data_IF_864497676992
#
_entry.id   IF_864497676992
#
_cell.length_a   1.000
_cell.length_b   1.000
_cell.length_c   1.000
_cell.angle_alpha   90.00
_cell.angle_beta   90.00
_cell.angle_gamma   90.00
#
_symmetry.space_group_name_H-M   'P 1'
#
loop_
_entity.id
_entity.type
_entity.pdbx_description
1 polymer ?
#
# COMPACT_ATOMS: atom_id res chain seq x y z
N UNK A 1 15.78 -9.06 -7.77
CA UNK A 1 16.32 -7.78 -7.13
C UNK A 1 16.33 -6.53 -7.74
N UNK A 2 16.69 -6.19 -9.01
CA UNK A 2 16.46 -5.02 -9.49
C UNK A 2 14.86 -4.55 -9.20
N UNK A 3 14.39 -5.12 -9.35
CA UNK A 3 12.60 -4.52 -9.02
C UNK A 3 12.53 -3.55 -7.75
N UNK A 4 12.57 -4.88 -6.87
CA UNK A 4 12.83 -4.31 -5.06
C UNK A 4 13.55 -2.94 -4.69
N UNK A 5 14.81 -2.93 -5.85
CA UNK A 5 15.46 -1.48 -5.44
C UNK A 5 14.80 -0.74 -5.86
N UNK A 6 13.92 -0.48 -6.94
CA UNK A 6 13.50 0.08 -7.95
C UNK A 6 12.40 0.90 -7.08
N UNK A 7 11.44 -0.05 -6.56
CA UNK A 7 10.31 0.10 -6.02
C UNK A 7 10.78 0.77 -4.49
N UNK A 8 11.70 0.30 -3.89
CA UNK A 8 12.18 0.76 -2.52
C UNK A 8 12.92 2.56 -2.63
N UNK A 9 13.48 2.86 -4.07
CA UNK A 9 13.66 4.21 -4.20
C UNK A 9 12.80 5.00 -4.10
N UNK A 10 11.37 4.40 -5.43
CA UNK A 10 10.19 5.39 -5.77
C UNK A 10 9.47 5.28 -4.33
N UNK A 11 9.68 4.88 -3.19
CA UNK A 11 8.89 4.78 -2.61
C UNK A 11 9.43 5.83 -1.14
N UNK A 12 10.96 5.96 -1.27
CA UNK A 12 11.92 6.96 -0.40
C UNK A 12 11.48 8.23 -0.99
N UNK A 13 11.82 8.65 -2.37
CA UNK A 13 12.10 9.53 -2.88
C UNK A 13 10.43 10.58 -2.52
N UNK A 14 9.34 9.52 -2.63
CA UNK A 14 7.91 9.99 -2.61
C UNK A 14 7.53 10.17 -1.11
N UNK A 15 8.15 9.49 0.13
CA UNK A 15 8.20 9.25 1.40
C UNK A 15 8.72 11.01 1.64
N UNK A 16 9.91 10.94 0.77
CA UNK A 16 10.67 12.39 1.08
C UNK A 16 9.77 13.68 0.71
N UNK A 17 8.62 13.75 0.18
CA UNK A 17 7.93 15.02 -0.38
C UNK A 17 7.93 15.52 0.86
N UNK A 18 7.44 16.73 0.69
CA UNK A 18 7.02 17.70 1.92
C UNK A 18 4.98 18.07 1.31
N UNK A 19 4.30 17.33 2.44
CA UNK A 19 2.84 17.45 2.32
C UNK A 19 2.55 18.31 2.82
N UNK A 20 1.46 19.19 2.55
CA UNK A 20 1.51 20.54 2.87
C UNK A 20 0.25 19.68 4.27
N UNK A 21 -0.67 21.08 5.33
CA UNK A 21 -0.88 20.93 6.76
C UNK A 21 -2.14 19.89 6.82
N UNK A 22 -2.88 19.81 5.67
CA UNK A 22 -3.67 18.76 6.03
C UNK A 22 -3.84 17.19 5.69
N UNK A 23 -2.15 16.92 5.16
CA UNK A 23 -1.49 15.74 5.06
C UNK A 23 -1.56 14.95 6.51
N UNK A 24 -2.71 13.70 6.88
CA UNK A 24 -1.96 13.74 8.00
C UNK A 24 -1.20 12.25 7.95
N UNK A 25 -0.31 12.49 8.71
CA UNK A 25 0.81 11.62 8.60
C UNK A 25 0.14 10.46 9.41
N UNK A 26 0.14 9.39 9.50
CA UNK A 26 -0.37 8.11 9.87
C UNK A 26 -0.64 7.84 11.75
N UNK A 27 -1.48 7.48 12.07
CA UNK A 27 -1.88 7.30 13.18
C UNK A 27 -1.83 5.77 13.25
N UNK A 28 -0.61 4.51 12.55
CA UNK A 28 -1.06 3.67 11.71
C UNK A 28 -0.91 2.62 12.43
N UNK A 29 -0.55 2.09 13.74
CA UNK A 29 -0.35 1.55 14.75
C UNK A 29 -2.14 1.12 15.07
N UNK A 30 -2.64 2.01 15.49
CA UNK A 30 -3.83 2.19 16.37
C UNK A 30 -4.84 2.82 15.54
N UNK A 31 -6.14 2.59 14.88
CA UNK A 31 -7.45 3.15 14.68
C UNK A 31 -8.10 3.65 16.01
N UNK A 32 -8.89 4.48 15.79
CA UNK A 32 -10.03 4.84 17.51
C UNK A 32 -11.09 4.46 16.58
N UNK A 33 -11.82 3.22 17.07
CA UNK A 33 -13.27 3.39 16.45
C UNK A 33 -14.26 3.04 18.15
N UNK A 34 -15.28 3.59 18.36
CA UNK A 34 -16.26 3.49 19.08
C UNK A 34 -15.38 3.61 20.48
N UNK A 35 -14.46 3.93 21.26
CA UNK A 35 -13.99 4.41 22.49
C UNK A 35 -12.78 3.16 22.70
N UNK A 36 -12.56 2.59 22.10
CA UNK A 36 -11.34 1.73 21.52
C UNK A 36 -10.32 1.73 20.91
N UNK A 37 -8.99 1.55 20.97
CA UNK A 37 -8.07 1.22 20.32
C UNK A 37 -8.56 -0.02 19.80
N UNK A 38 -8.24 -0.42 18.58
CA UNK A 38 -8.63 -1.20 17.49
C UNK A 38 -7.20 -1.02 16.28
N UNK A 39 -6.26 -2.61 16.37
CA UNK A 39 -5.45 -2.20 15.08
C UNK A 39 -5.65 -1.80 13.87
N UNK A 40 -4.64 -0.78 13.23
CA UNK A 40 -4.41 -0.18 12.08
C UNK A 40 -4.09 -0.77 11.25
N UNK A 41 -4.19 -0.03 10.09
CA UNK A 41 -3.99 -0.61 8.73
C UNK A 41 -2.63 -1.06 8.18
N UNK A 42 -1.51 -0.32 9.36
CA UNK A 42 -0.14 -1.30 9.21
C UNK A 42 0.13 -2.26 9.78
N UNK A 43 -0.67 -3.00 10.88
CA UNK A 43 -0.78 -4.07 11.62
C UNK A 43 -1.60 -5.17 10.85
N UNK A 44 -2.49 -4.79 10.16
CA UNK A 44 -3.11 -5.58 9.13
C UNK A 44 -2.84 -5.82 8.69
N UNK A 45 -2.06 -5.07 7.63
CA UNK A 45 -1.38 -5.17 6.55
C UNK A 45 -0.12 -6.39 6.71
N UNK A 46 0.52 -6.21 7.77
CA UNK A 46 1.77 -7.31 8.03
C UNK A 46 1.18 -8.56 8.41
N UNK A 47 0.26 -8.72 9.13
CA UNK A 47 -0.89 -10.00 8.99
C UNK A 47 -1.37 -10.52 7.99
N UNK A 48 -1.95 -9.92 6.76
CA UNK A 48 -2.53 -9.86 6.09
C UNK A 48 -0.78 -10.09 4.54
N UNK A 49 -0.30 -9.90 4.74
CA UNK A 49 1.04 -10.54 3.52
C UNK A 49 0.90 -11.56 3.12
N UNK A 50 1.16 -12.49 4.31
CA UNK A 50 1.35 -13.92 3.76
C UNK A 50 0.28 -14.93 3.48
N UNK A 51 -0.83 -14.25 3.13
CA UNK A 51 -2.57 -14.55 2.96
C UNK A 51 -2.44 -13.79 1.82
N UNK A 52 -1.65 -12.89 0.71
CA UNK A 52 -1.27 -12.63 -0.49
C UNK A 52 -1.50 -13.53 -1.36
N UNK A 53 -2.43 -13.62 -2.09
CA UNK A 53 -1.58 -14.30 -3.49
C UNK A 53 -1.62 -13.57 -4.92
N UNK A 54 -0.26 -13.55 -5.56
CA UNK A 54 -0.04 -12.97 -6.62
C UNK A 54 -0.36 -13.79 -7.58
N UNK A 55 -1.65 -13.12 -9.33
CA UNK A 55 -2.18 -14.30 -10.04
C UNK A 55 -2.19 -13.80 -11.03
N UNK A 56 -1.17 -12.86 -11.47
CA UNK A 56 -0.85 -11.92 -12.24
C UNK A 56 -0.14 -11.47 -12.62
N UNK A 57 1.01 -11.14 -13.54
CA UNK A 57 2.21 -10.46 -13.32
C UNK A 57 2.15 -9.95 -15.18
N UNK A 58 1.69 -8.62 -15.04
CA UNK A 58 2.41 -8.53 -16.64
C UNK A 58 3.41 -7.46 -16.78
N UNK A 59 4.32 -7.44 -17.71
CA UNK A 59 5.81 -6.38 -18.15
C UNK A 59 5.36 -5.70 -18.75
N UNK A 60 5.43 -4.43 -19.26
CA UNK A 60 5.09 -3.87 -20.51
C UNK A 60 6.19 -2.64 -20.34
N UNK A 61 7.75 -2.93 -20.96
CA UNK A 61 8.22 -1.72 -20.79
C UNK A 61 9.10 -1.46 -19.67
N UNK A 62 8.99 -0.43 -19.25
CA UNK A 62 9.66 0.38 -17.89
C UNK A 62 8.34 0.22 -16.52
N UNK A 63 6.87 0.00 -17.30
CA UNK A 63 5.98 -0.64 -16.09
C UNK A 63 5.88 -2.46 -15.85
N UNK A 64 5.05 -2.43 -14.82
CA UNK A 64 4.66 -3.89 -14.21
C UNK A 64 3.71 -3.77 -13.44
N UNK A 65 2.18 -4.24 -14.07
CA UNK A 65 1.39 -4.47 -13.68
C UNK A 65 1.15 -5.97 -12.75
N UNK A 66 0.99 -5.67 -11.62
CA UNK A 66 0.40 -7.07 -11.00
C UNK A 66 -0.85 -7.04 -10.14
N UNK A 67 -1.09 -8.03 -10.67
CA UNK A 67 -2.80 -8.21 -9.70
C UNK A 67 -2.57 -9.40 -8.65
N UNK A 68 -2.98 -9.14 -7.27
CA UNK A 68 -3.08 -9.90 -6.42
C UNK A 68 -4.69 -10.36 -5.89
N UNK A 69 -4.78 -11.29 -5.03
CA UNK A 69 -5.91 -12.19 -4.67
C UNK A 69 -5.46 -11.82 -2.89
N UNK A 70 -6.34 -10.81 -2.13
CA UNK A 70 -6.06 -10.95 -0.69
C UNK A 70 -7.20 -11.57 0.08
N UNK A 71 -7.37 -12.09 0.79
CA UNK A 71 -8.30 -12.01 1.67
C UNK A 71 -9.07 -10.88 2.66
N UNK A 72 -10.57 -11.00 3.10
CA UNK A 72 -10.84 -10.50 3.62
C UNK A 72 -10.42 -11.05 5.42
N UNK A 73 -10.70 -10.09 6.29
CA UNK A 73 -10.24 -10.63 7.38
C UNK A 73 -11.34 -10.79 8.35
N UNK A 74 -12.75 -10.76 8.23
CA UNK A 74 -14.12 -11.27 8.51
C UNK A 74 -14.80 -11.70 7.65
N UNK A 75 -14.24 -11.76 7.02
CA UNK A 75 -15.61 -13.07 5.76
C UNK A 75 -14.29 -13.84 4.04
N UNK A 76 -14.86 -14.99 3.81
CA UNK A 76 -14.28 -16.04 3.33
C UNK A 76 -14.72 -15.10 1.69
N UNK A 77 -14.86 -13.66 1.66
CA UNK A 77 -14.60 -12.83 0.55
C UNK A 77 -13.42 -12.26 0.23
N UNK A 78 -12.78 -12.34 -1.06
CA UNK A 78 -11.12 -12.42 -1.61
C UNK A 78 -11.44 -10.83 -2.54
N UNK A 79 -10.72 -9.81 -2.15
CA UNK A 79 -10.22 -8.75 -2.96
C UNK A 79 -9.47 -8.65 -3.70
N UNK A 80 -9.29 -7.89 -4.98
CA UNK A 80 -8.04 -7.72 -5.92
C UNK A 80 -7.68 -6.16 -5.39
N UNK A 81 -6.37 -6.69 -5.07
CA UNK A 81 -5.37 -5.92 -5.43
C UNK A 81 -4.29 -5.42 -6.41
N UNK A 82 -4.07 -4.48 -7.25
CA UNK A 82 -3.38 -4.17 -8.73
C UNK A 82 -2.54 -2.84 -8.06
N UNK A 83 -1.48 -3.40 -8.32
CA UNK A 83 -0.36 -2.76 -8.10
C UNK A 83 0.40 -1.95 -9.35
N UNK A 84 0.71 -1.16 -9.99
CA UNK A 84 1.46 -0.50 -11.16
C UNK A 84 2.89 -0.45 -10.73
N UNK A 85 3.68 -0.67 -10.59
CA UNK A 85 5.25 -0.27 -10.71
C UNK A 85 5.83 0.97 -11.87
N UNK A 86 6.28 2.10 -11.79
CA UNK A 86 6.95 1.92 -10.17
C UNK A 86 6.52 2.33 -9.18
N UNK A 87 4.83 2.99 -9.24
CA UNK A 87 4.08 3.29 -8.29
C UNK A 87 3.05 3.70 -8.58
N UNK A 88 1.47 2.78 -8.57
CA UNK A 88 0.01 3.23 -8.54
C UNK A 88 -0.45 2.12 -7.85
N UNK A 89 -1.71 2.09 -7.72
CA UNK A 89 -2.38 0.89 -7.20
C UNK A 89 -3.57 1.52 -6.74
N UNK A 90 -4.67 -0.01 -7.13
CA UNK A 90 -6.08 0.20 -6.85
C UNK A 90 -6.40 -1.41 -6.09
N UNK A 91 -7.53 -1.14 -5.14
CA UNK A 91 -7.86 -2.10 -4.97
C UNK A 91 -9.60 -2.30 -4.51
N UNK A 92 -10.08 -3.08 -5.07
CA UNK A 92 -11.61 -3.56 -5.07
C UNK A 92 -12.26 -3.49 -3.56
N UNK A 93 -11.52 -3.81 -2.45
CA UNK A 93 -12.56 -3.34 -1.29
C UNK A 93 -12.74 -2.13 -0.83
N UNK A 94 -14.35 -1.96 -0.02
CA UNK A 94 -15.03 -0.83 0.39
C UNK A 94 -14.10 0.34 0.77
N UNK A 95 -12.82 -0.27 1.49
CA UNK A 95 -12.06 1.05 1.93
C UNK A 95 -11.47 1.80 1.13
N UNK A 96 -10.98 1.44 0.24
CA UNK A 96 -10.38 2.46 -0.93
C UNK A 96 -11.72 3.50 -1.64
N UNK A 97 -12.85 2.66 -1.70
CA UNK A 97 -13.75 3.33 -2.55
C UNK A 97 -14.38 5.04 -1.91
N UNK A 98 -13.84 5.32 -0.58
CA UNK A 98 -13.85 5.93 0.59
C UNK A 98 -12.96 6.88 1.33
N UNK A 99 -11.85 6.55 1.00
CA UNK A 99 -10.63 6.90 1.69
C UNK A 99 -9.36 7.04 0.29
N UNK A 100 -8.47 8.10 0.56
CA UNK A 100 -7.53 8.82 0.47
C UNK A 100 -5.98 8.05 0.89
N UNK A 101 -6.04 7.05 1.28
CA UNK A 101 -4.89 6.22 1.88
C UNK A 101 -4.64 4.92 1.95
N UNK A 102 -3.90 4.05 1.37
CA UNK A 102 -3.64 2.91 1.12
C UNK A 102 -3.90 1.51 1.72
N UNK A 103 -5.15 1.34 1.28
CA UNK A 103 -5.70 0.30 2.19
C UNK A 103 -4.60 -0.57 2.37
N UNK A 104 -5.10 -1.86 3.58
CA UNK A 104 -4.05 -2.98 4.13
C UNK A 104 -4.29 -4.58 2.77
N UNK A 105 -4.66 -4.43 1.97
CA UNK A 105 -4.99 -5.18 0.90
C UNK A 105 -4.21 -4.23 0.04
N UNK A 106 -3.74 -3.18 -0.23
CA UNK A 106 -2.71 -2.44 -0.99
C UNK A 106 -1.24 -2.73 -0.68
N UNK A 107 -1.44 -2.26 1.23
CA UNK A 107 0.39 -2.52 1.54
C UNK A 107 0.34 -3.92 2.23
N UNK A 108 -0.35 -4.57 2.10
CA UNK A 108 -0.03 -6.37 2.05
C UNK A 108 0.74 -6.56 0.96
N UNK A 109 0.00 -5.95 -0.04
CA UNK A 109 0.30 -6.62 -1.82
C UNK A 109 1.49 -6.42 -2.41
N UNK A 110 2.04 -4.76 -1.56
CA UNK A 110 3.53 -4.61 -2.35
C UNK A 110 4.38 -4.98 -1.19
N UNK A 111 4.16 -5.44 0.46
CA UNK A 111 5.15 -6.19 1.24
C UNK A 111 4.79 -7.17 0.37
N UNK A 112 4.50 -8.03 0.45
CA UNK A 112 4.35 -9.38 -0.54
C UNK A 112 5.30 -9.43 -2.18
N UNK A 113 5.23 -8.21 -2.82
CA UNK A 113 6.07 -8.53 -4.03
C UNK A 113 7.48 -8.06 -3.49
N UNK A 114 7.42 -7.25 -2.57
CA UNK A 114 8.92 -6.74 -2.05
C UNK A 114 9.71 -7.97 -1.69
N UNK A 115 9.22 -8.97 -1.02
CA UNK A 115 9.76 -10.04 -0.28
C UNK A 115 9.46 -11.14 -1.27
N UNK A 116 9.31 -11.44 -2.26
CA UNK A 116 9.54 -12.24 -3.51
C UNK A 116 10.70 -11.49 -4.18
N UNK A 117 11.00 -10.66 -4.17
CA UNK A 117 11.89 -10.15 -4.89
C UNK A 117 13.39 -10.20 -4.18
N UNK A 118 13.17 -10.41 -2.86
CA UNK A 118 14.47 -10.35 -2.17
C UNK A 118 14.42 -9.23 -1.12
N UNK A 119 13.60 -8.45 -1.02
CA UNK A 119 13.94 -7.20 0.00
C UNK A 119 13.81 -8.05 1.48
N UNK A 120 14.41 -7.11 2.72
CA UNK A 120 14.63 -7.65 3.78
C UNK A 120 13.37 -6.82 4.40
N UNK A 121 11.73 -7.40 4.30
CA UNK A 121 10.39 -7.18 4.42
C UNK A 121 10.43 -7.24 6.23
N UNK A 122 11.66 -7.90 6.91
CA UNK A 122 10.96 -7.89 8.75
C UNK A 122 12.32 -6.85 9.01
N UNK A 123 12.37 -5.69 8.17
CA UNK A 123 13.25 -4.28 8.54
C UNK A 123 11.62 -3.72 9.09
N UNK A 124 11.35 -3.02 10.26
CA UNK A 124 10.37 -2.18 10.60
C UNK A 124 10.63 -0.83 9.72
N UNK A 125 11.97 -0.61 9.39
CA UNK A 125 12.03 0.90 9.24
C UNK A 125 11.69 0.92 7.34
N UNK A 126 11.96 -0.52 6.66
CA UNK A 126 11.54 -0.89 5.58
C UNK A 126 10.17 -1.07 5.39
N UNK A 127 9.29 -1.28 6.44
CA UNK A 127 8.30 -1.32 6.18
C UNK A 127 6.82 -0.24 6.70
N UNK A 128 7.54 0.49 7.78
CA UNK A 128 7.02 1.69 7.56
C UNK A 128 7.49 2.91 6.22
N UNK A 129 8.50 2.19 5.53
CA UNK A 129 9.05 3.51 4.43
C UNK A 129 7.86 3.09 2.97
N UNK A 130 7.72 2.10 3.21
CA UNK A 130 6.57 1.53 2.54
C UNK A 130 5.14 1.99 2.84
N UNK A 131 4.77 1.84 3.61
CA UNK A 131 2.97 2.22 4.15
C UNK A 131 3.10 3.85 4.26
N UNK A 132 4.19 4.66 4.27
CA UNK A 132 4.41 5.74 4.35
C UNK A 132 4.35 6.87 2.87
N UNK A 133 5.22 5.63 1.96
CA UNK A 133 5.59 6.26 0.67
C UNK A 133 4.07 6.13 -0.29
N UNK A 134 3.50 4.81 -0.04
CA UNK A 134 2.04 4.42 -0.06
C UNK A 134 0.83 5.69 0.02
N UNK A 135 1.16 5.80 1.38
CA UNK A 135 -0.02 6.66 2.01
C UNK A 135 0.24 8.22 1.21
N UNK A 136 1.23 9.09 1.25
CA UNK A 136 2.18 9.62 0.47
C UNK A 136 1.32 10.13 -0.65
N UNK A 137 1.66 9.09 -1.40
CA UNK A 137 1.18 9.07 -3.28
C UNK A 137 -0.03 8.96 -3.39
N UNK A 138 -1.04 8.41 -2.28
CA UNK A 138 -2.34 8.55 -2.01
C UNK A 138 -2.82 9.90 -1.98
N UNK A 139 -2.28 10.71 -1.00
CA UNK A 139 -2.51 11.96 -0.98
C UNK A 139 -2.66 12.81 -1.87
N UNK A 140 -1.01 12.74 -2.53
CA UNK A 140 -0.67 13.44 -3.92
C UNK A 140 -1.57 12.88 -4.92
N UNK A 141 -2.14 11.93 -5.25
CA UNK A 141 -2.97 11.34 -6.41
C UNK A 141 -4.83 11.97 -5.93
N UNK A 142 -4.87 12.29 -4.77
CA UNK A 142 -5.69 12.53 -4.56
C UNK A 142 -5.95 14.30 -4.52
N UNK A 143 -5.26 14.79 -3.86
CA UNK A 143 -4.72 16.47 -4.16
C UNK A 143 -4.94 16.76 -5.97
N UNK A 144 -3.59 16.05 -6.49
CA UNK A 144 -3.95 16.44 -7.94
C UNK A 144 -5.47 15.96 -8.55
N UNK A 145 -5.88 14.88 -8.34
CA UNK A 145 -7.34 14.94 -8.98
C UNK A 145 -8.30 16.29 -8.72
N UNK A 146 -8.19 16.47 -7.60
CA UNK A 146 -8.83 17.57 -7.02
C UNK A 146 -8.68 19.26 -7.51
N UNK A 147 -7.55 19.40 -8.14
CA UNK A 147 -7.03 20.32 -8.71
C UNK A 147 -7.87 20.42 -10.25
N UNK A 148 -7.61 19.14 -10.91
CA UNK A 148 -8.84 19.32 -12.06
C UNK A 148 -10.14 19.15 -12.14
N UNK A 149 -10.47 19.28 -11.07
CA UNK A 149 -12.74 19.38 -11.11
C UNK A 149 -12.51 20.51 -10.94
#
# INVERSE_FOLDING_TARGET
MQLAIRVIFTLAEIAGIEVGRDYKPTSYLYSYYKKRDNEGVFLKGLKLKDKVKIVKVTVDGEYSEIIAKVPSENSTKEYRAKIILPLDFECTCPYQQHHFNPCKHVYATMLKILELNGAPIEDWRLQQLVYEGLNKYAYIKAKNLQALT
#
